data_IF_401850954318
#
_entry.id   IF_401850954318
#
_cell.length_a   1.000
_cell.length_b   1.000
_cell.length_c   1.000
_cell.angle_alpha   90.00
_cell.angle_beta   90.00
_cell.angle_gamma   90.00
#
_symmetry.space_group_name_H-M   'P 1'
#
loop_
_entity.id
_entity.type
_entity.pdbx_description
1 polymer ?
#
# COMPACT_ATOMS: atom_id res chain seq x y z
N UNK A 1 -1.28 -4.57 11.63
CA UNK A 1 -0.09 -4.19 11.35
C UNK A 1 0.75 -5.10 11.53
N UNK A 2 1.52 -5.67 11.28
CA UNK A 2 2.89 -6.32 11.18
C UNK A 2 3.82 -5.02 11.03
N UNK A 3 4.99 -4.89 11.95
CA UNK A 3 6.12 -3.72 12.37
C UNK A 3 6.27 -3.69 10.77
N UNK A 4 7.37 -2.95 10.55
CA UNK A 4 8.02 -2.21 9.53
C UNK A 4 9.31 -3.53 9.71
N UNK A 5 9.95 -4.16 8.78
CA UNK A 5 11.03 -4.99 8.44
C UNK A 5 12.04 -4.40 7.94
N UNK A 6 12.65 -3.27 8.52
CA UNK A 6 13.80 -2.18 8.42
C UNK A 6 15.19 -3.35 7.75
N UNK A 7 15.02 -4.37 7.56
CA UNK A 7 16.29 -4.97 6.63
C UNK A 7 15.46 -5.30 5.26
N UNK A 8 13.92 -5.92 5.10
CA UNK A 8 13.31 -6.41 4.16
C UNK A 8 12.54 -5.40 3.21
N UNK A 9 11.98 -4.11 3.93
CA UNK A 9 10.71 -2.91 3.82
C UNK A 9 11.42 -2.05 3.21
N UNK A 10 13.12 -2.15 3.45
CA UNK A 10 13.39 -0.90 3.25
C UNK A 10 14.33 -0.62 1.65
N UNK A 11 14.27 -0.20 0.95
CA UNK A 11 14.89 -0.18 -0.32
C UNK A 11 15.26 1.11 -1.08
N UNK A 12 16.67 1.76 -1.61
CA UNK A 12 16.46 2.41 -2.37
C UNK A 12 15.65 2.58 -3.40
N UNK A 13 15.32 4.03 -4.23
CA UNK A 13 14.56 4.16 -5.53
C UNK A 13 15.11 3.98 -6.20
N UNK A 14 16.50 4.03 -6.61
CA UNK A 14 16.85 3.14 -7.74
C UNK A 14 17.22 1.89 -7.77
N UNK A 15 17.19 0.96 -6.56
CA UNK A 15 16.53 -0.73 -6.82
C UNK A 15 15.27 -0.50 -7.08
N UNK A 16 14.23 0.29 -6.83
CA UNK A 16 13.08 0.04 -7.12
C UNK A 16 12.63 0.20 -8.50
N UNK A 17 13.33 1.55 -8.99
CA UNK A 17 13.23 1.30 -10.55
C UNK A 17 14.20 0.50 -11.58
N UNK A 18 15.13 0.05 -11.41
CA UNK A 18 15.40 -1.61 -11.89
C UNK A 18 14.50 -2.26 -11.91
N UNK A 19 13.79 -2.79 -10.38
CA UNK A 19 13.13 -4.08 -10.01
C UNK A 19 11.75 -4.02 -9.60
N UNK A 20 10.74 -2.87 -10.47
CA UNK A 20 9.92 -2.17 -10.57
C UNK A 20 8.27 -3.20 -10.62
N UNK A 21 8.37 -4.00 -11.66
CA UNK A 21 7.00 -5.01 -11.31
C UNK A 21 7.50 -6.01 -10.27
N UNK A 22 8.94 -6.78 -10.26
CA UNK A 22 8.93 -7.65 -9.58
C UNK A 22 8.54 -6.61 -7.54
N UNK A 23 9.15 -5.85 -7.09
CA UNK A 23 8.51 -5.16 -6.09
C UNK A 23 7.24 -4.82 -6.16
N UNK A 24 6.42 -4.05 -7.20
CA UNK A 24 5.13 -4.25 -6.98
C UNK A 24 4.35 -5.69 -7.03
N UNK A 25 4.64 -6.46 -7.49
CA UNK A 25 4.27 -8.26 -7.45
C UNK A 25 4.02 -8.80 -6.29
N UNK A 26 5.32 -8.54 -5.27
CA UNK A 26 5.49 -8.44 -4.00
C UNK A 26 4.92 -7.86 -3.11
N UNK A 27 4.49 -6.70 -3.30
CA UNK A 27 3.98 -5.79 -2.36
C UNK A 27 1.79 -5.87 -2.54
N UNK A 28 1.66 -6.32 -3.62
CA UNK A 28 0.30 -6.95 -3.85
C UNK A 28 -0.10 -8.47 -3.49
N UNK A 29 1.17 -9.06 -3.61
CA UNK A 29 0.48 -10.35 -3.49
C UNK A 29 1.01 -10.77 -1.62
N UNK A 30 1.81 -9.65 -1.34
CA UNK A 30 1.92 -9.79 0.34
C UNK A 30 1.40 -9.21 1.37
N UNK A 31 0.82 -8.11 0.83
CA UNK A 31 0.26 -6.84 1.31
C UNK A 31 1.49 -6.53 2.70
N UNK A 32 2.62 -6.63 2.36
CA UNK A 32 3.96 -5.71 3.13
C UNK A 32 4.42 -4.18 2.77
N UNK A 33 4.12 -3.56 3.58
CA UNK A 33 4.93 -2.06 2.84
C UNK A 33 5.88 -2.03 2.23
N UNK A 34 6.32 -1.36 1.25
CA UNK A 34 7.81 -1.04 1.15
C UNK A 34 8.15 0.08 1.04
N UNK A 35 8.93 0.46 1.92
CA UNK A 35 9.66 1.92 2.18
C UNK A 35 10.81 2.41 1.04
N UNK A 36 10.73 3.45 0.57
CA UNK A 36 11.61 3.79 -0.57
C UNK A 36 12.43 5.08 0.00
N UNK A 37 13.62 4.91 -0.44
CA UNK A 37 14.57 5.56 0.03
C UNK A 37 15.68 6.64 -0.84
N UNK A 38 15.86 7.86 -0.75
CA UNK A 38 16.59 8.81 -1.61
C UNK A 38 17.56 9.34 -0.84
N UNK A 39 18.52 9.45 -1.65
CA UNK A 39 20.26 9.58 -0.30
C UNK A 39 19.53 9.49 0.83
N UNK A 40 19.45 8.33 1.46
CA UNK A 40 19.49 7.59 2.55
C UNK A 40 18.58 8.19 3.43
N UNK A 41 17.70 8.53 3.18
CA UNK A 41 16.75 9.48 3.57
C UNK A 41 14.67 8.71 2.90
N UNK A 42 14.37 7.98 3.80
CA UNK A 42 12.27 8.24 3.67
C UNK A 42 12.23 8.68 2.73
N UNK A 43 11.71 8.50 1.52
CA UNK A 43 11.12 9.39 0.48
C UNK A 43 9.38 8.90 0.43
N UNK A 44 9.56 7.74 0.28
CA UNK A 44 7.69 7.29 -0.45
C UNK A 44 7.63 6.26 0.55
N UNK A 45 6.44 5.86 0.66
CA UNK A 45 5.91 4.37 1.00
C UNK A 45 4.59 4.24 -0.04
N UNK A 46 4.99 2.25 -0.68
CA UNK A 46 4.56 1.75 -1.36
C UNK A 46 3.26 0.78 -0.66
N UNK A 47 2.28 0.79 -0.58
CA UNK A 47 1.28 -0.30 -0.20
C UNK A 47 0.54 -0.43 -1.44
N UNK A 48 -0.34 -1.69 -0.89
CA UNK A 48 -1.30 -2.42 -1.74
C UNK A 48 -2.78 -1.53 -1.88
N UNK A 49 -3.47 -1.54 -2.60
CA UNK A 49 -4.29 -0.51 -2.50
C UNK A 49 -5.78 -0.99 -1.63
N UNK A 50 -5.66 -2.19 -1.64
CA UNK A 50 -7.12 -2.49 -0.34
C UNK A 50 -6.18 -2.50 0.91
N UNK A 51 -5.01 -2.70 1.64
CA UNK A 51 -4.40 -2.26 2.52
C UNK A 51 -5.15 -0.49 2.56
N UNK A 52 -4.19 0.08 2.09
CA UNK A 52 -4.66 1.54 2.23
C UNK A 52 -5.95 1.62 1.97
N UNK A 53 -6.78 1.35 1.29
CA UNK A 53 -8.20 1.66 1.50
C UNK A 53 -8.76 1.12 3.11
N UNK A 54 -8.63 0.17 3.71
CA UNK A 54 -8.98 -0.45 5.02
C UNK A 54 -8.22 0.20 5.87
N UNK A 55 -7.24 1.11 5.65
CA UNK A 55 -6.67 2.07 6.92
C UNK A 55 -7.25 3.20 6.11
N UNK A 56 -8.04 3.60 5.33
CA UNK A 56 -8.59 5.39 5.57
C UNK A 56 -10.01 4.88 5.74
N UNK A 57 -11.02 3.55 5.98
CA UNK A 57 -11.69 3.44 6.60
C UNK A 57 -11.76 3.03 8.42
N UNK A 58 -10.46 2.71 8.59
CA UNK A 58 -10.37 2.49 10.26
C UNK A 58 -9.66 3.79 10.54
N UNK A 59 -9.31 4.78 10.13
CA UNK A 59 -8.93 6.34 10.21
C UNK A 59 -10.53 6.98 10.82
N UNK A 60 -11.18 6.97 9.57
CA UNK A 60 -12.68 7.74 9.53
C UNK A 60 -13.19 7.12 10.45
N UNK A 61 -13.16 5.70 10.84
CA UNK A 61 -14.19 5.06 12.16
C UNK A 61 -13.46 6.15 13.41
N UNK A 62 -12.03 5.84 13.16
CA UNK A 62 -11.89 6.54 14.64
C UNK A 62 -11.65 7.93 15.14
N UNK A 63 -12.43 8.76 13.93
CA UNK A 63 -12.81 10.01 13.82
C UNK A 63 -14.33 10.16 14.17
N UNK A 64 -14.74 9.51 13.69
CA UNK A 64 -16.43 9.34 14.30
C UNK A 64 -17.15 9.72 12.84
N UNK A 65 -16.57 9.19 11.90
CA UNK A 65 -17.40 9.44 10.72
C UNK A 65 -17.78 7.79 10.06
N UNK A 66 -19.09 7.91 10.01
CA UNK A 66 -19.79 6.82 9.55
C UNK A 66 -19.30 6.43 8.24
N UNK A 67 -19.28 5.11 7.91
CA UNK A 67 -18.44 4.87 6.53
C UNK A 67 -19.51 5.51 5.30
N UNK A 68 -18.65 5.55 4.18
CA UNK A 68 -19.96 5.90 2.82
C UNK A 68 -20.33 4.83 2.72
N UNK A 69 -21.68 4.27 3.20
CA UNK A 69 -22.48 3.46 2.36
C UNK A 69 -22.36 2.94 0.98
N UNK A 70 -21.13 2.04 1.29
CA UNK A 70 -20.14 1.76 -0.34
C UNK A 70 -22.09 0.94 -1.23
N UNK A 71 -22.64 2.03 -2.53
CA UNK A 71 -23.83 1.42 -2.74
C UNK A 71 -23.74 -0.15 -3.30
N UNK A 72 -24.33 -0.85 -2.94
CA UNK A 72 -24.18 -2.50 -3.72
C UNK A 72 -24.60 -2.41 -5.31
N UNK A 73 -23.61 -2.10 -5.87
CA UNK A 73 -23.66 -2.09 -7.70
C UNK A 73 -22.57 -3.20 -8.49
N UNK A 74 -22.93 -4.17 -8.66
CA UNK A 74 -22.81 -4.97 -9.46
C UNK A 74 -21.48 -4.70 -11.15
N UNK A 75 -20.53 -4.72 -10.45
CA UNK A 75 -19.40 -4.84 -11.63
C UNK A 75 -19.84 -5.89 -12.44
N UNK A 76 -20.82 -5.99 -13.34
CA UNK A 76 -21.34 -6.58 -14.71
C UNK A 76 -20.32 -5.96 -15.74
N UNK A 77 -19.48 -7.14 -16.21
CA UNK A 77 -18.36 -6.61 -17.10
C UNK A 77 -18.07 -6.04 -18.26
N UNK A 78 -17.32 -5.19 -18.34
CA UNK A 78 -17.18 -5.28 -20.11
C UNK A 78 -15.61 -5.23 -20.14
N UNK A 79 -14.93 -5.91 -20.95
CA UNK A 79 -13.70 -5.70 -21.89
C UNK A 79 -12.64 -5.38 -21.18
#
# INVERSE_FOLDING_TARGET
MDRIDLENDIRPLSEFRANTASLVTQVRKTGRPLVLTQHGKSAVVLLDVRLYQSMLSACDRLRGGQEPVSPSGRMTGVD
#
